data_IF_817819895536
#
_entry.id   IF_817819895536
#
_cell.length_a   1.000
_cell.length_b   1.000
_cell.length_c   1.000
_cell.angle_alpha   90.00
_cell.angle_beta   90.00
_cell.angle_gamma   90.00
#
_symmetry.space_group_name_H-M   'P 1'
#
loop_
_entity.id
_entity.type
_entity.pdbx_description
1 polymer ?
#
# COMPACT_ATOMS: atom_id res chain seq x y z
N UNK A 1 -31.94 32.55 31.67
CA UNK A 1 -32.01 32.08 29.75
C UNK A 1 -30.61 32.31 29.54
N UNK A 2 -30.26 31.52 28.80
CA UNK A 2 -28.82 31.21 27.68
C UNK A 2 -27.52 30.91 28.79
N UNK A 3 -27.17 29.88 28.74
CA UNK A 3 -25.56 29.35 29.05
C UNK A 3 -25.35 29.46 27.63
N UNK A 4 -24.41 30.54 27.14
CA UNK A 4 -23.94 30.10 26.14
C UNK A 4 -22.70 28.98 25.76
N UNK A 5 -23.24 28.06 25.12
CA UNK A 5 -21.86 27.16 24.89
C UNK A 5 -20.64 27.65 24.11
N UNK A 6 -19.38 27.05 24.90
CA UNK A 6 -18.68 26.93 24.25
C UNK A 6 -18.25 25.87 23.49
N UNK A 7 -17.69 25.90 22.18
CA UNK A 7 -17.16 24.58 21.23
C UNK A 7 -17.45 24.87 19.76
N UNK A 8 -16.44 24.96 19.31
CA UNK A 8 -16.09 25.07 17.82
C UNK A 8 -14.84 25.66 17.12
N UNK A 9 -13.81 26.30 18.17
CA UNK A 9 -12.40 26.19 18.45
C UNK A 9 -11.26 25.25 18.76
N UNK A 10 -12.03 24.07 18.64
CA UNK A 10 -11.04 23.09 18.94
C UNK A 10 -10.21 22.40 17.52
N UNK A 11 -9.37 22.87 17.36
CA UNK A 11 -8.58 22.78 16.38
C UNK A 11 -8.82 21.32 15.69
N UNK A 12 -8.81 21.48 14.28
CA UNK A 12 -8.19 20.36 13.73
C UNK A 12 -6.84 20.03 13.55
N UNK A 13 -6.65 19.65 15.48
CA UNK A 13 -5.16 19.13 15.76
C UNK A 13 -5.05 17.96 14.74
N UNK A 14 -4.50 17.86 13.41
CA UNK A 14 -4.44 17.42 12.47
C UNK A 14 -4.60 15.81 12.28
N UNK A 15 -5.61 15.32 11.42
CA UNK A 15 -5.74 14.12 12.19
C UNK A 15 -4.27 13.28 11.49
N UNK A 16 -3.66 13.34 9.98
CA UNK A 16 -2.66 13.11 10.12
C UNK A 16 -1.22 13.11 10.95
N UNK A 17 -0.99 14.43 11.91
CA UNK A 17 -0.20 14.49 12.97
C UNK A 17 -0.51 13.57 13.71
N UNK A 18 -1.66 12.81 14.54
CA UNK A 18 -1.95 12.34 15.08
C UNK A 18 -1.78 10.17 14.82
N UNK A 19 -1.83 10.40 13.51
CA UNK A 19 -1.36 8.65 13.03
C UNK A 19 0.25 8.73 12.21
N UNK A 20 0.24 9.73 12.20
CA UNK A 20 2.23 9.92 11.76
C UNK A 20 2.42 9.93 13.14
N UNK A 21 2.15 10.63 14.39
CA UNK A 21 3.20 10.81 15.50
C UNK A 21 2.84 9.41 15.83
N UNK A 22 1.60 8.71 16.07
CA UNK A 22 1.57 7.08 16.46
C UNK A 22 2.41 6.42 15.89
N UNK A 23 2.96 6.66 14.59
CA UNK A 23 3.66 5.66 13.82
C UNK A 23 4.94 5.80 14.15
N UNK A 24 5.50 7.48 14.42
CA UNK A 24 6.75 7.88 14.85
C UNK A 24 7.13 7.29 15.77
N UNK A 25 6.54 7.26 17.22
CA UNK A 25 6.89 7.11 18.48
C UNK A 25 6.39 5.55 18.63
N UNK A 26 6.49 4.61 17.26
CA UNK A 26 6.24 3.11 17.28
C UNK A 26 4.86 2.46 18.57
N UNK A 27 4.12 3.34 18.56
CA UNK A 27 3.13 2.90 18.92
C UNK A 27 2.29 2.07 18.35
N UNK A 28 1.48 0.91 19.39
CA UNK A 28 0.71 -0.28 18.40
C UNK A 28 -0.34 0.78 17.72
N UNK A 29 -0.40 -0.04 16.78
CA UNK A 29 -1.61 0.23 15.64
C UNK A 29 -2.40 -0.60 15.62
N UNK A 30 -3.87 -0.16 15.61
CA UNK A 30 -4.93 -1.03 15.59
C UNK A 30 -4.99 -1.38 13.70
N UNK A 31 -6.41 -2.13 13.60
CA UNK A 31 -6.99 -2.41 12.47
C UNK A 31 -7.71 -1.24 12.19
N UNK A 32 -8.36 -0.49 13.71
CA UNK A 32 -9.51 0.27 13.46
C UNK A 32 -8.66 2.25 13.37
N UNK A 33 -7.23 2.01 13.52
CA UNK A 33 -6.24 3.60 12.95
C UNK A 33 -6.08 3.26 11.16
N UNK A 34 -5.71 1.92 10.80
CA UNK A 34 -5.44 2.06 9.42
C UNK A 34 -6.59 1.95 8.66
N UNK A 35 -7.89 1.86 8.87
CA UNK A 35 -8.86 1.98 8.10
C UNK A 35 -9.46 3.43 8.68
N UNK A 36 -9.16 4.37 9.38
CA UNK A 36 -9.48 5.46 9.06
C UNK A 36 -8.36 6.22 8.46
N UNK A 37 -7.14 5.74 8.63
CA UNK A 37 -5.99 6.39 7.82
C UNK A 37 -6.42 5.97 6.04
N UNK A 38 -7.15 4.95 5.76
CA UNK A 38 -7.52 4.62 4.99
C UNK A 38 -8.65 5.51 3.94
N UNK A 39 -9.43 5.71 4.50
CA UNK A 39 -10.54 7.18 4.53
C UNK A 39 -9.97 8.20 4.19
N UNK A 40 -8.84 8.99 5.21
CA UNK A 40 -8.16 10.22 5.00
C UNK A 40 -7.79 10.41 3.57
N UNK A 41 -6.91 8.98 3.66
CA UNK A 41 -6.21 8.85 2.12
C UNK A 41 -7.42 8.99 0.83
N UNK A 42 -8.45 8.18 1.38
CA UNK A 42 -9.51 8.68 0.04
C UNK A 42 -10.44 9.84 -0.30
N UNK A 43 -10.34 10.48 1.08
CA UNK A 43 -11.59 11.66 1.31
C UNK A 43 -10.79 12.74 1.25
N UNK A 44 -9.84 12.82 2.08
CA UNK A 44 -9.49 14.81 1.99
C UNK A 44 -8.62 14.82 1.47
N UNK A 45 -7.99 16.58 1.21
CA UNK A 45 -7.66 17.24 -0.16
C UNK A 45 -5.73 16.65 -0.33
N UNK A 46 -5.93 16.62 -1.22
CA UNK A 46 -4.33 16.29 -1.99
C UNK A 46 -3.39 17.12 -0.64
N UNK A 47 -3.71 18.24 -0.39
CA UNK A 47 -2.72 19.37 0.46
C UNK A 47 -2.66 18.00 1.60
N UNK A 48 -3.39 17.42 2.51
CA UNK A 48 -3.52 16.28 3.75
C UNK A 48 -2.67 15.03 3.19
N UNK A 49 -2.88 14.70 2.17
CA UNK A 49 -1.76 13.51 1.67
C UNK A 49 -0.47 14.54 1.69
N UNK A 50 -0.37 14.99 1.32
CA UNK A 50 0.88 15.70 0.72
C UNK A 50 2.06 15.88 2.53
N UNK A 51 0.93 16.69 3.32
CA UNK A 51 1.13 17.00 4.62
C UNK A 51 1.74 15.62 5.59
N UNK A 52 0.96 14.51 5.39
CA UNK A 52 1.00 13.25 5.94
C UNK A 52 2.56 12.36 5.79
N UNK A 53 3.03 12.79 4.14
CA UNK A 53 4.06 12.49 3.53
C UNK A 53 5.10 12.92 4.11
N UNK A 54 4.82 14.58 4.16
CA UNK A 54 5.80 15.19 4.97
C UNK A 54 6.38 14.67 6.59
N UNK A 55 5.26 14.24 7.09
CA UNK A 55 5.06 14.25 8.44
C UNK A 55 6.08 12.83 8.47
N UNK A 56 6.51 11.93 7.35
CA UNK A 56 7.18 10.83 7.91
C UNK A 56 5.61 9.77 7.58
N UNK A 57 4.53 10.06 7.68
CA UNK A 57 3.55 8.89 7.77
C UNK A 57 3.51 7.82 6.69
N UNK A 58 3.76 7.92 5.97
CA UNK A 58 4.31 7.24 4.72
C UNK A 58 5.37 6.05 5.01
N UNK A 59 6.38 6.60 5.23
CA UNK A 59 7.25 5.80 5.76
C UNK A 59 6.83 4.77 7.01
N UNK A 60 6.37 5.39 7.73
CA UNK A 60 6.13 4.76 8.79
C UNK A 60 4.74 3.93 8.83
N UNK A 61 4.35 4.25 7.77
CA UNK A 61 3.26 2.91 7.11
C UNK A 61 3.78 1.71 6.86
N UNK A 62 5.09 2.04 5.85
CA UNK A 62 5.60 1.30 5.08
C UNK A 62 6.13 0.35 5.87
N UNK A 63 6.97 0.58 7.06
CA UNK A 63 7.63 -0.09 8.21
C UNK A 63 6.77 -1.04 9.02
N UNK A 64 5.87 -0.40 9.15
CA UNK A 64 4.59 -0.91 10.20
C UNK A 64 4.23 -1.76 9.48
N UNK A 65 3.55 -1.95 8.13
CA UNK A 65 3.88 -3.12 7.11
C UNK A 65 4.49 -4.13 6.63
N UNK A 66 5.83 -3.51 6.99
CA UNK A 66 7.01 -4.98 6.72
C UNK A 66 7.02 -5.72 8.06
N UNK A 67 6.42 -5.24 9.35
CA UNK A 67 6.40 -5.88 10.28
C UNK A 67 5.89 -6.87 10.94
N UNK A 68 4.43 -6.13 10.77
CA UNK A 68 3.32 -7.05 10.08
C UNK A 68 2.98 -8.20 9.16
N UNK A 69 3.85 -8.17 8.18
CA UNK A 69 4.05 -9.10 7.03
C UNK A 69 5.12 -10.00 8.00
N UNK A 70 6.36 -9.89 8.74
CA UNK A 70 7.07 -11.14 9.03
C UNK A 70 6.73 -11.50 9.88
N UNK A 71 5.45 -10.77 11.04
CA UNK A 71 4.90 -11.58 12.31
C UNK A 71 3.97 -11.97 11.77
N UNK A 72 3.62 -12.84 10.82
CA UNK A 72 2.23 -13.64 10.30
C UNK A 72 1.14 -14.68 11.05
N UNK A 73 1.58 -14.28 12.47
CA UNK A 73 1.49 -15.46 13.37
C UNK A 73 -0.24 -15.09 13.84
N UNK A 74 -0.91 -14.06 13.76
CA UNK A 74 -1.66 -13.94 14.36
C UNK A 74 -3.23 -13.11 12.64
N UNK A 75 -3.90 -13.48 13.58
CA UNK A 75 -5.33 -13.08 12.50
C UNK A 75 -5.19 -11.46 12.71
N UNK A 76 -5.25 -10.87 14.31
CA UNK A 76 -5.16 -9.64 13.97
C UNK A 76 -4.10 -8.96 12.99
N UNK A 77 -2.98 -9.41 13.41
CA UNK A 77 -1.71 -8.89 11.86
C UNK A 77 -2.15 -9.22 10.24
N UNK A 78 -2.75 -10.18 10.48
CA UNK A 78 -3.76 -10.23 8.45
C UNK A 78 -4.48 -9.71 8.17
N UNK A 79 -5.59 -9.33 9.09
CA UNK A 79 -6.32 -8.00 9.22
C UNK A 79 -5.76 -6.64 8.67
N UNK A 80 -5.25 -6.42 9.75
CA UNK A 80 -3.77 -4.94 9.58
C UNK A 80 -3.19 -5.29 8.28
N UNK A 81 -2.54 -6.51 7.76
CA UNK A 81 -2.15 -6.48 6.24
C UNK A 81 -2.48 -5.97 5.25
N UNK A 82 -3.93 -6.73 5.27
CA UNK A 82 -5.22 -6.33 4.33
C UNK A 82 -5.67 -4.93 4.73
N UNK A 83 -5.70 -4.09 5.43
CA UNK A 83 -6.24 -2.62 5.42
C UNK A 83 -5.02 -2.08 5.15
N UNK A 84 -3.60 -1.88 5.32
CA UNK A 84 -2.44 -1.33 4.91
C UNK A 84 -2.27 -1.19 3.03
N UNK A 85 -2.42 -2.31 3.00
CA UNK A 85 -2.40 -2.74 1.59
C UNK A 85 -3.75 -1.76 0.51
N UNK A 86 -4.45 -1.65 1.44
CA UNK A 86 -5.63 -1.04 0.70
C UNK A 86 -5.41 0.67 1.04
N UNK A 87 -4.74 0.60 2.15
CA UNK A 87 -4.05 2.47 2.18
C UNK A 87 -2.74 2.62 0.98
N UNK A 88 -2.21 1.63 0.59
CA UNK A 88 -1.25 1.58 -0.03
C UNK A 88 -1.64 2.09 -1.56
N UNK A 89 -3.07 1.84 -1.81
CA UNK A 89 -3.72 2.32 -3.51
C UNK A 89 -3.59 4.08 -3.33
N UNK A 90 -4.29 4.05 -2.33
CA UNK A 90 -4.46 5.94 -2.62
C UNK A 90 -3.09 6.83 -2.81
N UNK A 91 -2.42 6.35 -1.58
CA UNK A 91 -1.77 6.60 -1.54
C UNK A 91 -0.42 6.65 -2.60
N UNK A 92 -0.31 4.91 -3.45
CA UNK A 92 0.68 5.12 -4.96
C UNK A 92 -0.01 5.89 -6.07
N UNK A 93 -1.50 6.67 -5.59
CA UNK A 93 -2.06 6.93 -7.05
C UNK A 93 -1.02 8.20 -7.27
N UNK A 94 -0.40 8.98 -6.09
CA UNK A 94 0.31 10.51 -6.25
C UNK A 94 1.39 10.26 -6.63
N UNK A 95 2.12 11.23 -7.42
CA UNK A 95 3.49 10.93 -7.13
C UNK A 95 4.46 11.26 -6.05
N UNK A 96 4.23 11.97 -4.75
CA UNK A 96 4.52 12.20 -3.74
C UNK A 96 4.57 11.07 -2.96
N UNK A 97 3.67 10.54 -2.94
CA UNK A 97 3.17 8.89 -2.60
C UNK A 97 3.96 7.66 -3.10
N UNK A 98 3.99 7.77 -3.99
CA UNK A 98 5.40 7.03 -4.50
C UNK A 98 6.43 7.27 -4.04
N UNK A 99 7.17 8.05 -4.54
CA UNK A 99 7.91 8.61 -4.15
C UNK A 99 8.91 8.28 -2.53
N UNK A 100 7.69 8.42 -1.57
CA UNK A 100 7.86 8.75 -0.41
C UNK A 100 7.94 6.87 -0.15
N UNK A 101 6.92 6.59 -0.86
CA UNK A 101 6.56 4.63 -0.52
C UNK A 101 8.08 3.97 -0.92
N UNK A 102 8.42 4.29 -1.97
CA UNK A 102 9.76 3.68 -2.97
C UNK A 102 10.78 4.25 -2.39
N UNK A 103 10.63 5.13 -1.54
CA UNK A 103 12.00 5.43 -0.72
C UNK A 103 12.28 4.23 0.44
N UNK A 104 11.44 3.50 0.25
CA UNK A 104 11.46 2.51 1.62
C UNK A 104 11.81 1.08 0.83
N UNK A 105 13.17 0.46 0.49
CA UNK A 105 13.71 -0.74 0.07
C UNK A 105 12.97 -1.95 0.32
N UNK A 106 12.39 -2.10 1.50
CA UNK A 106 11.75 -3.82 1.72
C UNK A 106 10.23 -3.53 1.14
N UNK A 107 9.59 -2.47 1.06
CA UNK A 107 7.86 -1.99 1.04
C UNK A 107 7.68 -3.01 -0.29
N UNK A 108 8.42 -3.00 -1.97
CA UNK A 108 7.68 -3.81 -2.70
C UNK A 108 8.09 -5.35 -2.55
N UNK A 109 8.72 -5.90 -1.41
CA UNK A 109 9.29 -6.86 -1.55
C UNK A 109 8.18 -8.00 -0.15
N UNK A 110 7.35 -6.57 0.63
CA UNK A 110 6.58 -6.80 1.69
C UNK A 110 5.36 -6.83 0.99
N UNK A 111 4.96 -6.10 -0.28
CA UNK A 111 3.53 -6.35 -0.79
C UNK A 111 3.46 -7.53 -1.39
N UNK A 112 4.76 -8.49 -2.37
CA UNK A 112 5.07 -9.96 -2.49
C UNK A 112 4.42 -10.55 -1.99
N UNK A 113 5.76 -10.57 -0.21
CA UNK A 113 5.25 -11.49 0.50
C UNK A 113 3.92 -11.55 1.38
N UNK A 114 3.47 -10.39 1.41
CA UNK A 114 1.94 -10.35 2.05
C UNK A 114 0.96 -11.24 1.56
N UNK A 115 1.00 -11.38 0.18
CA UNK A 115 -0.11 -12.03 -0.77
C UNK A 115 0.10 -13.25 -0.19
N UNK A 116 0.68 -13.93 0.71
CA UNK A 116 0.86 -15.20 1.06
C UNK A 116 -0.44 -15.52 2.20
N UNK A 117 -0.57 -14.31 2.97
CA UNK A 117 -1.49 -14.47 4.03
C UNK A 117 -2.62 -13.39 4.00
N UNK A 118 -3.42 -12.89 3.10
CA UNK A 118 -4.39 -12.10 2.64
C UNK A 118 -5.31 -12.99 1.63
N UNK A 119 -6.58 -12.47 1.74
CA UNK A 119 -7.71 -13.02 0.81
C UNK A 119 -7.60 -12.88 -0.09
N UNK A 120 -8.12 -13.50 -1.53
CA UNK A 120 -8.25 -13.29 -2.98
C UNK A 120 -8.62 -12.15 -3.32
N UNK A 121 -9.50 -11.38 -2.88
CA UNK A 121 -9.31 -10.18 -3.24
C UNK A 121 -8.44 -9.31 -2.40
N UNK A 122 -8.04 -9.27 -1.42
CA UNK A 122 -6.67 -8.46 -1.02
C UNK A 122 -5.73 -8.99 -2.61
N UNK A 123 -5.70 -9.69 -2.45
CA UNK A 123 -4.34 -10.30 -3.99
C UNK A 123 -4.97 -9.72 -5.24
N UNK A 124 -6.18 -9.74 -5.28
CA UNK A 124 -6.27 -9.59 -7.29
C UNK A 124 -6.22 -7.71 -6.45
N UNK A 125 -6.45 -7.06 -5.58
CA UNK A 125 -6.76 -5.67 -5.21
C UNK A 125 -5.27 -5.47 -6.00
N UNK A 126 -4.10 -6.23 -4.88
CA UNK A 126 -2.72 -5.91 -5.09
C UNK A 126 -2.14 -5.72 -6.43
N UNK A 127 -2.45 -7.14 -7.15
CA UNK A 127 -1.51 -6.83 -8.07
C UNK A 127 -2.54 -6.10 -9.84
N UNK A 128 -3.43 -5.58 -9.28
CA UNK A 128 -4.41 -4.67 -9.94
C UNK A 128 -3.45 -3.12 -9.99
N UNK A 129 -3.26 -2.87 -8.28
CA UNK A 129 -2.52 -1.65 -8.14
C UNK A 129 -0.94 -1.71 -8.80
N UNK A 130 -0.12 -3.13 -8.69
CA UNK A 130 1.04 -3.27 -8.81
C UNK A 130 1.25 -2.66 -10.76
N UNK A 131 -0.05 -3.24 -11.49
CA UNK A 131 0.10 -3.54 -12.83
C UNK A 131 -0.36 -1.66 -12.64
N UNK A 132 -0.94 -1.16 -12.63
CA UNK A 132 -1.35 0.34 -12.96
C UNK A 132 -0.14 1.00 -12.92
N UNK A 133 0.72 0.47 -11.41
CA UNK A 133 1.96 1.37 -11.16
C UNK A 133 2.97 1.21 -12.17
N UNK A 134 3.26 0.09 -12.64
CA UNK A 134 3.91 -0.07 -13.41
C UNK A 134 3.66 0.71 -14.91
N UNK A 135 2.63 1.02 -15.34
CA UNK A 135 1.96 1.86 -16.46
C UNK A 135 2.43 2.94 -16.61
N UNK A 136 2.85 3.58 -15.03
CA UNK A 136 2.97 4.90 -14.91
C UNK A 136 4.24 5.57 -15.56
N UNK A 137 5.40 4.74 -15.61
CA UNK A 137 7.07 5.21 -16.22
C UNK A 137 7.72 4.23 -15.66
N UNK A 138 9.23 4.34 -16.69
CA UNK A 138 10.20 3.46 -16.88
C UNK A 138 11.16 3.02 -14.96
N UNK A 139 10.29 4.24 -14.44
CA UNK A 139 11.01 4.35 -13.13
C UNK A 139 10.32 3.41 -11.80
N UNK A 140 9.01 3.62 -12.04
CA UNK A 140 8.06 2.34 -11.38
C UNK A 140 7.60 0.91 -11.99
N UNK A 141 8.17 1.02 -13.44
CA UNK A 141 8.59 -0.18 -13.82
C UNK A 141 9.72 -1.05 -13.32
N UNK A 142 10.86 -0.18 -13.23
CA UNK A 142 12.37 -0.88 -13.44
C UNK A 142 12.38 -1.05 -11.39
N UNK A 143 11.59 -0.94 -10.86
CA UNK A 143 11.10 -1.14 -9.18
C UNK A 143 10.40 -1.61 -8.82
N UNK A 144 9.53 -2.17 -9.60
CA UNK A 144 8.59 -3.05 -9.83
C UNK A 144 9.16 -4.63 -9.78
N UNK A 145 9.54 -4.53 -11.06
CA UNK A 145 10.19 -5.24 -11.87
C UNK A 145 11.04 -6.05 -11.41
N UNK A 146 12.41 -5.22 -10.61
CA UNK A 146 13.28 -6.08 -9.78
C UNK A 146 13.01 -6.90 -8.89
N UNK A 147 11.77 -6.02 -7.98
CA UNK A 147 11.25 -7.37 -6.71
C UNK A 147 10.46 -8.39 -7.67
N UNK A 148 9.97 -8.14 -8.06
CA UNK A 148 8.56 -9.27 -9.19
C UNK A 148 9.49 -10.34 -9.29
N UNK A 149 10.56 -10.13 -10.12
CA UNK A 149 11.60 -11.29 -10.80
C UNK A 149 11.48 -12.35 -9.68
N UNK A 150 12.19 -11.79 -7.87
CA UNK A 150 12.78 -12.51 -7.47
C UNK A 150 11.66 -13.30 -6.81
N UNK A 151 10.33 -13.19 -6.68
CA UNK A 151 9.19 -13.70 -6.02
C UNK A 151 8.35 -14.39 -6.84
N UNK A 152 8.68 -14.17 -8.77
CA UNK A 152 7.77 -14.22 -9.62
C UNK A 152 7.61 -15.89 -9.28
N UNK A 153 8.82 -16.93 -9.48
CA UNK A 153 8.87 -18.56 -9.50
C UNK A 153 7.80 -18.98 -8.10
N UNK A 154 8.11 -18.77 -7.28
CA UNK A 154 7.51 -18.82 -5.72
C UNK A 154 6.28 -18.87 -6.05
N UNK A 155 5.80 -17.39 -6.77
CA UNK A 155 4.38 -17.23 -7.12
C UNK A 155 3.37 -18.09 -8.29
N UNK A 156 3.90 -18.46 -9.65
CA UNK A 156 3.40 -18.87 -10.52
C UNK A 156 3.39 -20.34 -9.97
N UNK A 157 4.40 -20.47 -9.17
CA UNK A 157 4.51 -22.75 -8.43
C UNK A 157 2.53 -22.52 -7.68
N UNK A 158 2.35 -21.64 -6.81
CA UNK A 158 0.93 -21.39 -5.90
C UNK A 158 -0.35 -21.12 -6.81
N UNK A 159 0.43 -20.39 -8.16
CA UNK A 159 -0.88 -20.27 -9.16
C UNK A 159 -1.35 -21.47 -9.72
N UNK A 160 -0.17 -22.00 -10.31
CA UNK A 160 -0.31 -23.78 -10.61
C UNK A 160 -0.83 -24.48 -9.88
N UNK A 161 -0.85 -24.78 -8.97
CA UNK A 161 -1.42 -25.44 -8.06
C UNK A 161 -3.53 -25.04 -7.74
N UNK A 162 -4.15 -24.69 -8.84
CA UNK A 162 -5.41 -24.51 -9.40
C UNK A 162 -6.28 -24.24 -7.98
N UNK A 163 -5.80 -24.07 -7.09
CA UNK A 163 -6.77 -23.67 -5.38
C UNK A 163 -7.04 -21.88 -6.02
N UNK A 164 -6.65 -21.06 -6.72
CA UNK A 164 -6.83 -19.53 -6.32
C UNK A 164 -7.88 -19.14 -7.68
N UNK A 165 -8.50 -17.88 -6.97
CA UNK A 165 -10.30 -17.63 -7.84
C UNK A 165 -10.15 -17.64 -9.24
N UNK A 166 -11.23 -17.31 -9.72
CA UNK A 166 -10.85 -16.61 -11.52
C UNK A 166 -10.34 -15.37 -11.41
N UNK A 167 -10.98 -14.45 -10.24
CA UNK A 167 -10.46 -13.17 -9.94
C UNK A 167 -9.33 -12.84 -10.21
N UNK A 168 -8.31 -13.67 -9.24
CA UNK A 168 -7.12 -13.92 -9.28
C UNK A 168 -6.19 -14.14 -9.78
N UNK A 169 -6.47 -15.16 -10.77
CA UNK A 169 -6.38 -15.25 -11.91
C UNK A 169 -6.31 -14.29 -13.27
N UNK A 170 -6.79 -13.57 -13.56
CA UNK A 170 -7.32 -12.47 -14.14
C UNK A 170 -6.44 -11.36 -13.41
N UNK A 171 -6.74 -10.87 -12.68
CA UNK A 171 -5.83 -10.06 -11.96
C UNK A 171 -4.07 -10.11 -12.05
N UNK A 172 -3.59 -11.61 -11.97
CA UNK A 172 -2.14 -12.13 -12.09
C UNK A 172 -1.59 -11.99 -13.54
N UNK A 173 -2.89 -12.24 -14.48
CA UNK A 173 -2.64 -11.70 -15.97
C UNK A 173 -2.18 -10.71 -16.31
N UNK A 174 -3.08 -9.87 -15.95
CA UNK A 174 -2.88 -8.54 -15.86
C UNK A 174 -2.00 -7.75 -15.18
N UNK A 175 -1.45 -7.93 -14.47
CA UNK A 175 -0.21 -7.71 -14.25
C UNK A 175 1.46 -8.23 -14.95
N UNK A 176 1.37 -9.85 -15.53
CA UNK A 176 1.97 -10.53 -16.09
C UNK A 176 2.27 -8.79 -17.50
N UNK A 177 1.12 -9.17 -18.14
CA UNK A 177 0.61 -8.39 -19.24
C UNK A 177 0.98 -6.65 -19.33
N UNK A 178 1.10 -6.41 -17.89
CA UNK A 178 1.50 -4.67 -17.96
C UNK A 178 3.32 -5.19 -17.48
N UNK A 179 3.80 -6.29 -16.97
CA UNK A 179 5.38 -6.09 -17.28
C UNK A 179 5.59 -6.51 -18.46
N UNK A 180 5.06 -7.76 -19.46
CA UNK A 180 5.69 -7.55 -20.53
C UNK A 180 5.73 -6.16 -21.07
N UNK A 181 4.48 -5.46 -21.45
CA UNK A 181 4.32 -4.21 -21.79
C UNK A 181 5.36 -3.12 -21.61
N UNK A 182 5.71 -3.39 -20.29
CA UNK A 182 6.53 -2.34 -19.56
C UNK A 182 8.28 -2.12 -20.53
N UNK A 183 8.60 -3.58 -20.54
CA UNK A 183 9.71 -4.23 -21.13
C UNK A 183 9.87 -3.48 -22.57
N UNK A 184 8.93 -4.17 -23.42
CA UNK A 184 8.53 -3.23 -24.76
C UNK A 184 8.76 -1.51 -24.54
N UNK A 185 8.62 -0.98 -23.69
CA UNK A 185 7.89 0.41 -23.97
C UNK A 185 9.72 0.91 -23.65
N UNK A 186 10.22 0.19 -23.06
CA UNK A 186 11.55 0.69 -22.26
C UNK A 186 12.54 0.29 -23.55
N UNK A 187 12.51 -1.05 -24.01
CA UNK A 187 13.61 -1.27 -24.80
C UNK A 187 13.26 -0.32 -26.13
N UNK A 188 11.81 0.20 -26.35
CA UNK A 188 11.97 1.12 -27.48
C UNK A 188 12.08 2.59 -27.12
N UNK A 189 12.63 2.88 -25.97
CA UNK A 189 12.94 4.31 -25.53
C UNK A 189 14.36 4.31 -25.35
N UNK A 190 15.63 3.00 -25.66
CA UNK A 190 16.81 2.90 -25.47
C UNK A 190 17.47 3.23 -26.88
#
# INVERSE_FOLDING_TARGET
GHRMRSSGLESSVNKADVLAEKWRKGEEITVNDVEKLKHCLSTEPLTWVIEFIQLEGARGLCQHFTAQVKNKSSDSSREIVSSILQCLKPLLSTKEGRKAAFSSETLVDSIFLSLEVVSDRTISTTFRMLASIISLGPEEYNEIFRHAESHFRGWLERLIQFSVSSIVKESIIMFVNAVVKGEDSISLRR
#
